data_IF_897850399358
#
_entry.id   IF_897850399358
#
_cell.length_a   1.000
_cell.length_b   1.000
_cell.length_c   1.000
_cell.angle_alpha   90.00
_cell.angle_beta   90.00
_cell.angle_gamma   90.00
#
_symmetry.space_group_name_H-M   'P 1'
#
loop_
_entity.id
_entity.type
_entity.pdbx_description
1 polymer ?
#
# COMPACT_ATOMS: atom_id res chain seq x y z
N UNK A 1 14.71 -58.52 71.09
CA UNK A 1 14.74 -57.26 70.88
C UNK A 1 15.95 -56.67 70.56
N UNK A 2 15.94 -55.84 69.28
CA UNK A 2 16.79 -55.07 67.87
C UNK A 2 17.56 -53.90 68.45
N UNK A 3 18.69 -53.75 69.02
CA UNK A 3 19.20 -52.58 68.93
C UNK A 3 20.46 -52.90 68.00
N UNK A 4 20.65 -51.92 66.85
CA UNK A 4 21.52 -51.01 66.19
C UNK A 4 22.86 -51.40 66.24
N UNK A 5 23.63 -51.16 64.78
CA UNK A 5 24.66 -50.52 64.18
C UNK A 5 25.19 -50.61 63.01
N UNK A 6 25.62 -49.80 62.19
CA UNK A 6 26.25 -49.39 61.55
C UNK A 6 26.73 -50.40 60.09
N UNK A 7 27.40 -49.80 59.09
CA UNK A 7 27.63 -48.93 58.09
C UNK A 7 27.87 -49.79 56.77
N UNK A 8 27.72 -49.19 55.69
CA UNK A 8 28.71 -49.51 54.31
C UNK A 8 28.33 -48.15 53.44
N UNK A 9 28.99 -47.08 53.28
CA UNK A 9 29.35 -45.90 52.38
C UNK A 9 29.10 -46.16 50.46
N UNK A 10 27.89 -45.96 49.89
CA UNK A 10 28.16 -45.76 48.14
C UNK A 10 28.35 -44.41 48.33
N UNK A 11 29.71 -44.01 47.68
CA UNK A 11 30.10 -42.58 47.08
C UNK A 11 29.66 -43.12 45.75
N UNK A 12 28.92 -41.59 45.07
CA UNK A 12 28.92 -41.67 43.79
C UNK A 12 28.27 -39.92 43.44
N UNK A 13 29.52 -39.30 43.23
CA UNK A 13 29.91 -37.75 42.66
C UNK A 13 28.78 -37.93 41.42
N UNK A 14 27.81 -36.69 41.86
CA UNK A 14 26.90 -36.14 40.78
C UNK A 14 27.39 -34.77 40.45
N UNK A 15 28.13 -34.24 39.69
CA UNK A 15 28.38 -32.72 39.12
C UNK A 15 27.75 -31.85 38.98
N UNK A 16 27.85 -30.85 39.68
CA UNK A 16 26.71 -29.36 39.83
C UNK A 16 26.59 -29.30 38.70
N UNK A 17 25.65 -28.81 37.97
CA UNK A 17 25.49 -28.35 36.78
C UNK A 17 24.20 -27.38 36.93
N UNK A 18 24.57 -26.21 37.55
CA UNK A 18 24.24 -24.61 37.60
C UNK A 18 23.61 -24.49 36.39
N UNK A 19 22.24 -24.42 35.88
CA UNK A 19 21.79 -23.81 35.22
C UNK A 19 21.86 -22.21 34.93
N UNK A 20 22.63 -21.80 34.61
CA UNK A 20 22.95 -20.04 34.01
C UNK A 20 21.47 -19.77 33.43
N UNK A 21 20.45 -18.91 33.94
CA UNK A 21 20.01 -18.15 33.09
C UNK A 21 20.84 -17.26 32.38
N UNK A 22 21.46 -17.64 31.20
CA UNK A 22 21.80 -16.45 30.11
C UNK A 22 21.13 -16.31 29.62
N UNK A 23 20.93 -14.39 30.10
CA UNK A 23 20.62 -13.37 28.89
C UNK A 23 20.50 -14.03 27.90
N UNK A 24 20.38 -14.20 26.67
CA UNK A 24 20.64 -13.89 25.14
C UNK A 24 20.11 -12.91 24.74
N UNK A 25 20.69 -11.94 25.43
CA UNK A 25 20.77 -10.67 24.59
C UNK A 25 20.98 -10.96 23.59
N UNK A 26 20.25 -11.43 22.19
CA UNK A 26 20.09 -11.27 20.83
C UNK A 26 20.06 -9.84 20.14
N UNK A 27 21.62 -9.61 20.21
CA UNK A 27 22.09 -8.46 19.66
C UNK A 27 21.81 -8.70 18.09
N UNK A 28 20.73 -8.21 17.68
CA UNK A 28 19.88 -7.99 16.51
C UNK A 28 21.55 -6.92 15.47
N UNK A 29 22.04 -7.52 15.36
CA UNK A 29 23.21 -6.87 14.38
C UNK A 29 22.15 -6.79 12.69
N UNK A 30 21.54 -5.04 13.10
CA UNK A 30 20.97 -4.67 11.93
C UNK A 30 22.20 -4.47 10.70
N UNK A 31 22.76 -5.76 10.16
CA UNK A 31 23.06 -5.58 8.36
C UNK A 31 22.72 -4.18 8.11
N UNK A 32 23.47 -3.20 8.45
CA UNK A 32 22.87 -1.96 6.92
C UNK A 32 22.75 -2.22 5.93
N UNK A 33 21.60 -2.81 5.57
CA UNK A 33 21.40 -2.40 4.15
C UNK A 33 21.61 -1.31 3.94
N UNK A 34 23.07 -1.18 2.48
CA UNK A 34 22.95 -0.03 2.05
C UNK A 34 22.35 -0.04 0.72
N UNK A 35 22.29 0.70 -0.02
CA UNK A 35 21.13 0.87 -1.12
C UNK A 35 22.10 0.40 -2.39
N UNK A 36 23.19 0.04 -2.44
CA UNK A 36 24.01 -0.65 -3.54
C UNK A 36 24.02 -2.01 -2.85
N UNK A 37 23.63 -2.70 -1.71
CA UNK A 37 23.24 -4.27 -2.04
C UNK A 37 22.48 -4.98 -2.14
N UNK A 38 21.15 -4.09 -2.67
CA UNK A 38 20.25 -4.75 -2.78
C UNK A 38 19.89 -5.24 -4.01
N UNK A 39 19.62 -6.47 -4.20
CA UNK A 39 20.03 -7.70 -4.97
C UNK A 39 18.12 -7.01 -6.10
N UNK A 40 18.72 -6.06 -6.77
CA UNK A 40 17.29 -5.61 -7.81
C UNK A 40 17.19 -6.88 -9.29
N UNK A 41 17.71 -7.76 -8.60
CA UNK A 41 17.12 -8.65 -9.84
C UNK A 41 15.60 -9.61 -9.05
N UNK A 42 15.09 -8.68 -9.18
CA UNK A 42 13.57 -9.02 -8.58
C UNK A 42 13.45 -9.79 -9.92
N UNK A 43 12.74 -11.02 -9.96
CA UNK A 43 11.95 -11.73 -10.52
C UNK A 43 10.87 -11.07 -10.95
N UNK A 44 10.14 -10.72 -12.14
CA UNK A 44 8.79 -10.01 -12.54
C UNK A 44 7.91 -11.14 -12.14
N UNK A 45 7.04 -10.30 -10.66
CA UNK A 45 6.00 -11.12 -10.04
C UNK A 45 5.29 -11.80 -11.13
N UNK A 46 4.48 -12.74 -11.09
CA UNK A 46 3.51 -13.47 -12.18
C UNK A 46 2.01 -12.30 -12.54
N UNK A 47 2.60 -12.26 -13.79
CA UNK A 47 1.34 -11.29 -14.60
C UNK A 47 0.17 -11.60 -14.10
N UNK A 48 -0.30 -11.11 -13.22
CA UNK A 48 -1.73 -11.27 -12.84
C UNK A 48 -2.85 -10.50 -13.68
N UNK A 49 -3.29 -10.56 -14.93
CA UNK A 49 -3.90 -10.23 -15.79
C UNK A 49 -5.41 -9.70 -14.84
N UNK A 50 -5.47 -9.04 -14.07
CA UNK A 50 -7.04 -8.65 -13.40
C UNK A 50 -7.55 -7.69 -14.66
N UNK A 51 -8.28 -7.76 -15.57
CA UNK A 51 -9.36 -7.57 -16.65
C UNK A 51 -9.93 -6.53 -15.75
N UNK A 52 -10.00 -5.23 -15.88
CA UNK A 52 -11.03 -4.28 -15.30
C UNK A 52 -12.14 -4.07 -15.82
N UNK A 53 -12.87 -4.65 -14.87
CA UNK A 53 -14.25 -4.90 -15.22
C UNK A 53 -14.94 -3.50 -14.48
N UNK A 54 -15.44 -2.95 -15.19
CA UNK A 54 -16.19 -1.31 -14.71
C UNK A 54 -17.14 -1.82 -13.88
N UNK A 55 -17.43 -2.25 -12.76
CA UNK A 55 -18.72 -2.43 -11.92
C UNK A 55 -19.58 -2.22 -12.55
N UNK A 56 -20.83 -2.73 -12.90
CA UNK A 56 -21.93 -2.62 -13.49
C UNK A 56 -23.14 -1.31 -12.66
N UNK A 57 -23.34 -0.76 -13.01
CA UNK A 57 -24.65 0.27 -11.94
C UNK A 57 -25.77 -0.31 -12.16
N UNK A 58 -25.81 -2.03 -11.69
CA UNK A 58 -27.16 -2.61 -11.45
C UNK A 58 -27.36 -2.51 -10.49
N UNK A 59 -28.53 -2.08 -10.40
CA UNK A 59 -29.32 -2.07 -9.23
C UNK A 59 -29.68 -3.36 -8.16
N UNK A 60 -30.03 -2.81 -6.83
CA UNK A 60 -29.81 -3.91 -6.14
C UNK A 60 -28.74 -4.24 -5.16
N UNK A 61 -27.52 -3.29 -5.22
CA UNK A 61 -26.43 -3.74 -4.34
C UNK A 61 -27.27 -2.73 -2.76
N UNK A 62 -27.39 -3.63 -2.00
CA UNK A 62 -27.22 -2.83 -0.54
C UNK A 62 -26.71 -2.11 0.12
N UNK A 63 -27.14 -0.41 0.44
CA UNK A 63 -26.01 0.25 1.43
C UNK A 63 -24.99 0.11 2.10
N UNK A 64 -24.20 -0.84 2.03
CA UNK A 64 -23.39 -1.82 2.69
C UNK A 64 -21.81 -1.56 2.49
N UNK A 65 -21.48 -0.63 3.10
CA UNK A 65 -19.56 0.17 2.96
C UNK A 65 -19.42 -1.33 2.91
N UNK A 66 -18.10 -1.23 1.83
CA UNK A 66 -17.51 -2.23 1.93
C UNK A 66 -16.32 -2.37 2.96
N UNK A 67 -15.37 -2.96 4.04
CA UNK A 67 -14.94 -3.24 4.88
C UNK A 67 -13.43 -2.57 4.31
N UNK A 68 -13.13 -3.59 3.61
CA UNK A 68 -11.87 -3.04 2.69
C UNK A 68 -11.69 -2.90 1.68
N UNK A 69 -11.52 -1.84 0.99
CA UNK A 69 -11.56 -1.49 -0.49
C UNK A 69 -10.21 -0.70 -1.32
N UNK A 70 -9.81 -1.15 -2.32
CA UNK A 70 -8.89 -0.48 -2.71
C UNK A 70 -8.87 0.07 -3.93
N UNK A 71 -8.60 0.93 -4.72
CA UNK A 71 -8.29 1.45 -6.18
C UNK A 71 -6.51 1.58 -6.03
N UNK A 72 -5.84 1.20 -7.06
CA UNK A 72 -4.51 0.98 -7.66
C UNK A 72 -4.71 1.22 -8.70
N UNK A 73 -3.51 2.08 -9.06
CA UNK A 73 -3.20 2.60 -10.72
C UNK A 73 -1.40 2.50 -10.63
N UNK A 74 -1.09 1.73 -11.81
CA UNK A 74 -0.06 1.80 -12.18
C UNK A 74 0.41 2.14 -13.90
N UNK A 75 1.34 3.00 -14.07
CA UNK A 75 1.37 3.18 -15.64
C UNK A 75 2.99 3.39 -15.96
N UNK A 76 3.32 2.26 -16.82
CA UNK A 76 4.83 2.13 -17.29
C UNK A 76 4.28 2.56 -18.59
N UNK A 77 3.77 2.09 -19.17
CA UNK A 77 3.45 2.48 -20.63
C UNK A 77 2.22 3.47 -20.81
N UNK A 78 2.73 4.35 -21.39
CA UNK A 78 1.99 5.84 -21.13
C UNK A 78 1.24 5.77 -22.86
N UNK A 79 0.50 6.69 -23.50
CA UNK A 79 0.04 6.95 -24.80
C UNK A 79 1.09 7.20 -25.79
N UNK A 80 1.57 6.65 -26.44
CA UNK A 80 3.21 6.80 -27.30
C UNK A 80 3.93 6.17 -27.22
N UNK A 81 5.89 6.53 -26.59
CA UNK A 81 6.61 5.55 -26.05
C UNK A 81 7.29 7.07 -25.56
N UNK A 82 7.41 8.17 -25.61
CA UNK A 82 8.40 8.95 -25.49
C UNK A 82 8.40 9.32 -23.64
N UNK A 83 7.05 8.83 -22.96
CA UNK A 83 7.29 8.71 -21.57
C UNK A 83 6.66 7.74 -20.68
N UNK A 84 7.38 6.83 -21.31
CA UNK A 84 7.55 5.62 -20.63
C UNK A 84 8.20 5.78 -19.50
N UNK A 85 7.72 4.89 -18.35
CA UNK A 85 8.40 4.99 -16.90
C UNK A 85 8.63 3.21 -17.36
N UNK A 86 9.55 3.01 -15.97
CA UNK A 86 9.59 1.39 -15.82
C UNK A 86 9.38 0.99 -14.63
N UNK A 87 8.36 0.09 -14.64
CA UNK A 87 7.86 -0.59 -12.60
C UNK A 87 7.10 -0.09 -12.52
N UNK A 88 6.43 0.87 -12.46
CA UNK A 88 5.15 1.56 -12.08
C UNK A 88 4.07 0.43 -11.96
N UNK A 89 3.70 -0.37 -13.24
CA UNK A 89 2.69 -1.06 -13.39
C UNK A 89 3.19 -2.29 -12.46
N UNK A 90 4.18 -3.18 -12.60
CA UNK A 90 5.08 -4.05 -11.44
C UNK A 90 4.59 -3.39 -9.80
N UNK A 91 5.23 -2.06 -9.76
CA UNK A 91 4.73 -1.75 -8.27
C UNK A 91 3.55 -1.74 -7.95
N UNK A 92 2.57 -1.36 -8.90
CA UNK A 92 0.89 -1.63 -8.66
C UNK A 92 0.19 -2.78 -8.70
N UNK A 93 1.09 -4.13 -8.77
CA UNK A 93 0.84 -5.54 -8.90
C UNK A 93 1.11 -5.99 -7.48
N UNK A 94 2.46 -5.34 -6.99
CA UNK A 94 2.74 -5.97 -5.73
C UNK A 94 2.15 -5.29 -4.69
N UNK A 95 1.32 -4.55 -4.53
CA UNK A 95 0.72 -3.45 -3.55
C UNK A 95 -0.79 -4.60 -3.73
N UNK A 96 -1.62 -4.74 -5.41
CA UNK A 96 -2.54 -5.19 -5.22
C UNK A 96 -2.06 -7.44 -4.70
N UNK A 97 -1.01 -7.54 -5.10
CA UNK A 97 -0.86 -8.62 -4.44
C UNK A 97 -0.67 -9.23 -3.06
N UNK A 98 -0.17 -7.98 -2.47
CA UNK A 98 0.01 -7.48 -1.03
C UNK A 98 -1.15 -7.00 0.06
N UNK A 99 -1.78 -6.74 -0.45
CA UNK A 99 -3.47 -6.41 -0.18
C UNK A 99 -4.34 -7.41 0.09
N UNK A 100 -4.37 -8.38 -1.11
CA UNK A 100 -5.17 -9.29 -0.97
C UNK A 100 -4.30 -10.67 -0.33
N UNK A 101 -3.50 -10.89 -0.67
CA UNK A 101 -2.87 -12.03 -0.08
C UNK A 101 -2.36 -11.81 1.19
N UNK A 102 -1.94 -10.73 1.96
CA UNK A 102 -1.47 -10.18 3.36
C UNK A 102 -2.43 -10.07 4.17
N UNK A 103 -2.92 -8.25 3.23
CA UNK A 103 -3.61 -7.86 4.35
C UNK A 103 -5.65 -8.36 4.22
N UNK A 104 -5.84 -9.24 3.40
CA UNK A 104 -7.20 -9.84 3.47
C UNK A 104 -8.04 -9.26 2.67
N UNK A 105 -7.83 -8.05 1.48
CA UNK A 105 -8.48 -7.41 0.83
C UNK A 105 -9.92 -8.21 0.51
N UNK A 106 -10.67 -7.98 -0.18
CA UNK A 106 -11.48 -8.70 -0.86
C UNK A 106 -11.09 -8.85 -2.47
N UNK A 107 -10.52 -9.58 -3.51
CA UNK A 107 -10.26 -9.26 -4.68
C UNK A 107 -10.84 -8.65 -5.71
N UNK A 108 -12.63 -8.46 -5.69
CA UNK A 108 -13.66 -8.31 -5.60
C UNK A 108 -13.81 -6.60 -5.09
N UNK A 109 -13.13 -6.69 -4.25
CA UNK A 109 -13.14 -4.87 -3.57
C UNK A 109 -11.77 -4.21 -4.21
N UNK A 110 -10.95 -4.64 -4.78
CA UNK A 110 -9.75 -3.79 -5.47
C UNK A 110 -10.21 -3.94 -7.17
N UNK A 111 -9.90 -2.69 -7.27
CA UNK A 111 -9.77 -1.83 -8.28
C UNK A 111 -8.50 -1.66 -9.05
N UNK A 112 -7.58 -2.54 -9.92
CA UNK A 112 -6.91 -2.20 -10.63
C UNK A 112 -6.48 -1.67 -11.93
N UNK A 113 -5.71 -0.81 -12.33
CA UNK A 113 -5.75 0.04 -13.51
C UNK A 113 -4.26 0.08 -14.18
N UNK A 114 -4.21 -0.28 -14.94
CA UNK A 114 -2.88 -0.84 -15.41
C UNK A 114 -2.72 0.16 -17.08
N UNK A 115 -1.55 1.06 -17.24
CA UNK A 115 -1.05 1.64 -18.06
C UNK A 115 -2.26 1.87 -19.30
N UNK A 116 -2.86 1.45 -20.26
CA UNK A 116 -3.73 2.03 -21.29
C UNK A 116 -5.47 2.11 -20.69
N UNK A 117 -5.43 1.56 -19.02
CA UNK A 117 -6.82 1.42 -18.62
C UNK A 117 -6.29 2.04 -17.54
N UNK A 118 -5.39 3.05 -17.21
CA UNK A 118 -5.41 4.00 -16.37
C UNK A 118 -5.85 5.35 -17.12
N UNK A 119 -6.90 5.48 -17.60
CA UNK A 119 -7.55 7.27 -18.37
C UNK A 119 -7.98 7.61 -17.27
N UNK A 120 -8.18 8.70 -17.47
CA UNK A 120 -8.78 10.21 -16.92
C UNK A 120 -10.07 9.60 -16.34
N UNK A 121 -10.70 9.00 -17.21
CA UNK A 121 -12.21 8.84 -16.77
C UNK A 121 -12.41 7.87 -15.73
N UNK A 122 -11.58 6.63 -16.10
CA UNK A 122 -10.96 5.78 -15.21
C UNK A 122 -10.94 5.73 -14.10
N UNK A 123 -10.17 6.41 -13.48
CA UNK A 123 -8.75 6.95 -12.26
C UNK A 123 -10.21 7.76 -11.71
N UNK A 124 -10.93 8.53 -12.67
CA UNK A 124 -12.18 9.72 -11.24
C UNK A 124 -13.11 8.27 -11.17
N UNK A 125 -13.50 7.68 -12.23
CA UNK A 125 -14.77 6.72 -11.81
C UNK A 125 -14.18 6.12 -10.63
N UNK A 126 -13.08 5.70 -10.81
CA UNK A 126 -12.58 4.31 -9.66
C UNK A 126 -12.23 5.13 -8.22
N UNK A 127 -12.27 6.48 -7.92
CA UNK A 127 -12.19 7.32 -7.00
C UNK A 127 -13.52 7.87 -6.67
N UNK A 128 -14.49 7.96 -7.34
CA UNK A 128 -15.88 8.12 -7.11
C UNK A 128 -16.21 6.67 -6.62
N UNK A 129 -16.15 5.63 -7.22
CA UNK A 129 -16.81 4.36 -6.37
C UNK A 129 -15.53 3.95 -5.18
N UNK A 130 -14.57 4.28 -4.74
CA UNK A 130 -13.96 4.19 -3.69
C UNK A 130 -15.03 5.06 -2.45
N UNK A 131 -15.58 6.17 -3.11
CA UNK A 131 -15.92 7.30 -2.01
C UNK A 131 -17.15 6.58 -1.79
N UNK A 132 -18.16 6.48 -2.56
CA UNK A 132 -19.24 5.52 -2.67
C UNK A 132 -19.64 4.36 -1.88
N UNK A 133 -18.67 3.75 -1.80
CA UNK A 133 -18.72 2.09 -1.39
C UNK A 133 -17.64 2.05 0.11
N UNK A 134 -17.00 2.92 0.11
CA UNK A 134 -16.48 3.40 1.76
C UNK A 134 -17.12 3.67 3.05
N UNK A 135 -17.21 3.43 3.96
CA UNK A 135 -18.36 4.04 5.32
C UNK A 135 -17.46 3.95 6.45
N UNK A 136 -17.55 4.27 7.57
CA UNK A 136 -17.34 4.20 8.70
C UNK A 136 -17.42 3.02 9.15
N UNK A 137 -15.62 2.50 9.34
CA UNK A 137 -14.92 1.53 10.13
C UNK A 137 -14.47 0.54 8.88
N UNK A 138 -14.52 1.27 7.56
CA UNK A 138 -13.70 0.84 6.28
C UNK A 138 -12.07 1.17 5.96
N UNK A 139 -11.89 -0.22 5.94
CA UNK A 139 -9.88 0.53 5.29
C UNK A 139 -9.99 0.66 3.80
N UNK A 140 -9.79 1.94 3.53
CA UNK A 140 -9.69 2.37 2.31
C UNK A 140 -8.43 2.53 1.31
N UNK A 141 -8.30 1.93 0.52
CA UNK A 141 -6.45 2.39 -0.20
C UNK A 141 -6.35 2.98 -1.72
N UNK A 142 -5.88 4.50 -1.36
CA UNK A 142 -5.55 4.26 -2.87
C UNK A 142 -4.03 4.50 -3.13
N UNK A 143 -3.62 3.89 -4.40
CA UNK A 143 -2.25 3.59 -4.47
C UNK A 143 -1.87 4.15 -6.22
N UNK A 144 -1.06 5.33 -6.27
CA UNK A 144 -0.80 5.53 -7.51
C UNK A 144 0.64 5.51 -7.60
N UNK A 145 0.90 4.90 -8.84
CA UNK A 145 2.38 4.94 -9.30
C UNK A 145 2.64 5.37 -10.86
N UNK A 146 3.25 6.22 -11.02
CA UNK A 146 3.34 7.32 -12.16
C UNK A 146 4.44 8.50 -12.51
N UNK A 147 3.75 9.30 -13.35
CA UNK A 147 4.13 10.58 -13.49
C UNK A 147 3.41 11.44 -12.56
N UNK A 148 4.36 12.19 -12.43
CA UNK A 148 3.65 13.67 -11.64
C UNK A 148 4.09 14.92 -12.32
N UNK A 149 3.38 16.23 -12.25
CA UNK A 149 3.54 17.15 -12.71
C UNK A 149 3.20 17.92 -11.72
N UNK A 150 4.09 19.10 -11.99
CA UNK A 150 3.44 20.70 -11.34
C UNK A 150 3.23 21.59 -12.46
N UNK A 151 2.09 22.68 -12.00
CA UNK A 151 1.77 23.78 -12.27
C UNK A 151 3.35 25.03 -11.95
N UNK A 152 3.44 26.30 -12.52
CA UNK A 152 3.92 27.59 -11.87
C UNK A 152 2.79 28.66 -11.02
N UNK A 153 1.59 28.17 -11.51
CA UNK A 153 0.58 29.11 -11.31
C UNK A 153 -1.09 27.60 -10.87
N UNK A 154 -1.04 28.62 -10.17
CA UNK A 154 -2.69 27.57 -9.60
C UNK A 154 -3.55 27.53 -10.47
N UNK A 155 -3.95 26.47 -10.73
CA UNK A 155 -4.46 25.59 -11.81
C UNK A 155 -6.24 25.27 -11.07
N UNK A 156 -6.06 25.01 -10.36
CA UNK A 156 -7.55 24.50 -9.13
C UNK A 156 -8.56 25.04 -8.54
N UNK A 157 -8.22 26.27 -8.22
CA UNK A 157 -8.49 28.18 -7.42
C UNK A 157 -8.46 27.83 -6.62
N UNK A 158 -7.54 27.29 -5.70
CA UNK A 158 -7.28 26.67 -4.05
C UNK A 158 -6.28 28.20 -4.02
N UNK A 159 -5.91 27.77 -2.54
CA UNK A 159 -4.65 29.04 -2.01
C UNK A 159 -3.15 28.85 -2.41
N UNK A 160 -3.03 27.58 -2.86
CA UNK A 160 -1.68 27.65 -3.58
C UNK A 160 -1.01 28.61 -4.79
N UNK A 161 0.55 28.11 -4.64
CA UNK A 161 0.78 29.37 -5.80
C UNK A 161 1.61 28.28 -6.95
N UNK A 162 1.33 26.87 -6.47
CA UNK A 162 1.86 25.65 -7.81
C UNK A 162 0.95 24.26 -7.38
N UNK A 163 0.64 24.05 -8.30
CA UNK A 163 -0.38 22.88 -8.51
C UNK A 163 0.81 21.53 -8.39
N UNK A 164 -0.17 20.62 -8.08
CA UNK A 164 1.07 19.13 -8.44
C UNK A 164 -0.54 18.54 -9.02
N UNK A 165 -0.42 17.25 -9.96
CA UNK A 165 -0.97 16.46 -10.71
C UNK A 165 -0.51 15.04 -11.03
N UNK A 166 -1.37 14.35 -10.53
CA UNK A 166 -1.33 12.73 -11.40
C UNK A 166 -1.54 13.08 -13.25
N UNK A 167 -1.12 12.17 -13.92
CA UNK A 167 -0.93 11.92 -15.56
C UNK A 167 -1.38 10.89 -15.93
N UNK A 168 -2.35 10.58 -16.10
CA UNK A 168 -3.06 9.31 -16.90
C UNK A 168 -2.47 9.22 -17.68
N UNK A 169 -2.94 7.75 -18.26
CA UNK A 169 -2.43 7.40 -19.62
C UNK A 169 -2.41 8.53 -20.97
N UNK A 170 -2.92 8.98 -21.30
CA UNK A 170 -3.49 10.18 -22.29
C UNK A 170 -2.74 11.39 -21.94
N UNK A 171 -2.04 11.51 -20.79
CA UNK A 171 -1.22 12.71 -20.72
C UNK A 171 -2.20 14.02 -20.61
N UNK A 172 -3.17 13.51 -19.73
CA UNK A 172 -3.93 14.19 -19.36
C UNK A 172 -3.61 15.03 -17.71
N UNK A 173 -4.42 15.97 -16.75
CA UNK A 173 -3.89 16.34 -15.76
C UNK A 173 -5.11 16.22 -14.75
N UNK A 174 -4.72 15.63 -14.08
CA UNK A 174 -5.85 15.28 -12.51
C UNK A 174 -4.86 16.15 -11.37
N UNK A 175 -5.42 16.90 -11.00
CA UNK A 175 -5.36 17.67 -10.11
C UNK A 175 -5.29 17.84 -8.63
N UNK A 176 -4.04 17.73 -7.71
CA UNK A 176 -3.96 17.78 -6.61
C UNK A 176 -5.76 17.74 -5.55
N UNK A 177 -5.83 19.34 -5.84
CA UNK A 177 -7.09 19.89 -5.61
C UNK A 177 -8.47 19.09 -5.62
N UNK A 178 -8.32 18.47 -6.88
CA UNK A 178 -9.68 17.43 -7.62
C UNK A 178 -9.66 16.63 -6.67
N UNK A 179 -8.50 16.21 -6.08
CA UNK A 179 -8.67 14.46 -5.55
C UNK A 179 -8.39 14.95 -4.09
N UNK A 180 -7.85 16.14 -3.58
CA UNK A 180 -8.53 16.40 -2.35
C UNK A 180 -10.02 16.73 -1.73
N UNK A 181 -10.83 17.41 -2.55
CA UNK A 181 -12.08 17.58 -2.46
C UNK A 181 -13.08 16.14 -2.77
N UNK A 182 -12.52 15.70 -3.28
CA UNK A 182 -13.14 14.03 -3.61
C UNK A 182 -12.77 13.33 -1.96
N UNK A 183 -11.41 12.77 -2.07
CA UNK A 183 -11.23 12.42 -0.97
C UNK A 183 -11.68 12.96 0.82
N UNK A 184 -11.87 14.60 0.63
CA UNK A 184 -12.63 15.00 2.02
C UNK A 184 -13.80 14.61 1.79
N UNK A 185 -14.00 13.22 0.99
CA UNK A 185 -16.01 13.06 0.90
C UNK A 185 -15.77 11.88 1.50
N UNK A 186 -14.45 10.96 2.20
CA UNK A 186 -14.37 9.91 2.89
C UNK A 186 -14.85 9.94 4.04
N UNK A 187 -15.63 9.15 4.28
CA UNK A 187 -16.41 8.50 5.96
C UNK A 187 -15.77 8.01 6.77
N UNK A 188 -14.97 7.21 6.17
CA UNK A 188 -13.48 5.87 6.59
C UNK A 188 -12.73 6.95 7.27
N UNK A 189 -12.16 6.66 8.40
CA UNK A 189 -10.92 7.16 9.44
C UNK A 189 -10.23 6.38 9.10
N UNK A 190 -9.71 5.01 8.40
CA UNK A 190 -8.37 4.46 8.01
C UNK A 190 -8.25 4.63 6.48
N UNK A 191 -8.00 5.48 5.90
CA UNK A 191 -7.33 5.78 4.88
C UNK A 191 -5.89 5.74 4.56
N UNK A 192 -5.66 4.95 3.28
CA UNK A 192 -4.21 4.90 3.09
C UNK A 192 -4.10 5.36 1.31
N UNK A 193 -3.34 6.80 1.52
CA UNK A 193 -3.43 7.77 -0.18
C UNK A 193 -2.05 7.55 -0.42
N UNK A 194 -1.52 6.86 -1.30
CA UNK A 194 0.05 6.58 -1.67
C UNK A 194 0.15 7.17 -3.19
N UNK A 195 1.65 8.52 -3.16
CA UNK A 195 1.41 8.84 -4.35
C UNK A 195 2.78 8.31 -4.55
N UNK A 196 3.62 7.26 -5.45
CA UNK A 196 4.61 7.31 -5.78
C UNK A 196 4.84 7.85 -7.29
N UNK A 197 4.92 8.97 -7.10
CA UNK A 197 5.33 9.81 -8.84
C UNK A 197 6.28 11.40 -8.38
N UNK A 198 6.91 11.22 -9.44
CA UNK A 198 7.87 13.14 -8.81
C UNK A 198 7.01 14.13 -8.96
N UNK A 199 7.27 14.71 -7.97
CA UNK A 199 6.41 16.08 -7.20
C UNK A 199 5.41 15.70 -6.35
N UNK A 200 5.30 14.55 -5.93
CA UNK A 200 4.27 13.94 -4.94
C UNK A 200 4.60 14.87 -3.82
N UNK A 201 5.28 14.91 -3.12
CA UNK A 201 5.79 16.11 -2.28
C UNK A 201 4.78 17.14 -1.54
N UNK A 202 4.09 17.69 -2.54
CA UNK A 202 3.23 19.27 -2.43
C UNK A 202 1.88 18.26 -2.35
N UNK A 203 1.75 17.28 -2.72
CA UNK A 203 0.39 16.46 -2.41
C UNK A 203 -0.27 16.16 -1.19
N UNK A 204 0.40 16.86 0.29
CA UNK A 204 0.41 16.72 1.47
C UNK A 204 -1.23 16.89 2.52
N UNK A 205 -1.95 18.00 1.39
CA UNK A 205 -3.18 18.23 1.64
C UNK A 205 -4.55 17.45 1.44
N UNK A 206 -4.03 16.61 0.76
CA UNK A 206 -4.98 15.59 0.28
C UNK A 206 -5.73 14.58 1.91
N UNK A 207 -6.65 14.59 2.23
CA UNK A 207 -7.34 13.73 3.01
C UNK A 207 -7.78 14.40 4.64
N UNK A 208 -9.27 13.86 4.65
CA UNK A 208 -9.66 13.99 6.49
C UNK A 208 -9.58 12.97 6.87
N UNK A 209 -7.39 13.54 7.38
CA UNK A 209 -7.87 12.13 8.56
C UNK A 209 -6.96 11.00 8.18
N UNK A 210 -6.53 10.61 7.20
CA UNK A 210 -6.08 9.13 6.76
C UNK A 210 -4.53 9.66 6.96
N UNK A 211 -4.04 8.55 6.41
CA UNK A 211 -1.96 8.61 6.25
C UNK A 211 -1.79 8.91 4.87
N UNK A 212 -1.50 10.25 4.44
CA UNK A 212 -1.05 10.57 3.33
C UNK A 212 0.50 9.94 2.88
N UNK A 213 1.15 9.38 2.16
CA UNK A 213 2.18 8.83 1.75
C UNK A 213 2.84 9.58 0.56
N UNK A 214 3.75 10.01 0.52
CA UNK A 214 4.22 10.75 -1.22
C UNK A 214 6.15 10.78 -1.00
#
# INVERSE_FOLDING_TARGET
>A
MRKTILVLLALSLVLIFALGFSADAATSARGGVTPSNIPWNRQPSKKVTVEFKAPETSGDVSAAALTKIALIIGISDYSGTSNDLNYCDDDAREVYDTLAGKYGFPTNNITLLLDSKATDANIRAGVDWLIANSGPGSSVVFYYSGHGSRSSSNMDSDAEKQDECIIPWELSRIWDGELAAKFAQLTSTNNWICFDSCYSGGMNDIGNGGEVVT
#
